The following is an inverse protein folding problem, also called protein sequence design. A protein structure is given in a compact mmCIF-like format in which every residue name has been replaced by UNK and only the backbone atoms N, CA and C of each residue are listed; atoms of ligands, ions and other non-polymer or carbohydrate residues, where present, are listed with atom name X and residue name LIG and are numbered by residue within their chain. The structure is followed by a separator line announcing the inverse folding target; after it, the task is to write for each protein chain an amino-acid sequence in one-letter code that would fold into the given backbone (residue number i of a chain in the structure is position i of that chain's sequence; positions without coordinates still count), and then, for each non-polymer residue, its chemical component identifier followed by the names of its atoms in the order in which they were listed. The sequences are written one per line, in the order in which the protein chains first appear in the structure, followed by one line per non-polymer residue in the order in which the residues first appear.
data_IF_801988071795
#
_entry.id   IF_801988071795
#
_cell.length_a   1.000
_cell.length_b   1.000
_cell.length_c   1.000
_cell.angle_alpha   90.00
_cell.angle_beta   90.00
_cell.angle_gamma   90.00
#
_symmetry.space_group_name_H-M   'P 1'
#
loop_
_entity.id
_entity.type
_entity.pdbx_description
1 polymer ?
#
# COMPACT_ATOMS: atom_id res chain seq x y z
N UNK A 1 7.57 7.49 3.65
CA UNK A 1 6.86 8.42 3.58
C UNK A 1 7.72 9.87 3.62
N UNK A 2 8.92 9.75 4.26
CA UNK A 2 9.74 11.28 4.36
C UNK A 2 9.87 11.58 2.25
N UNK A 3 10.50 10.28 1.75
CA UNK A 3 10.81 10.91 0.03
C UNK A 3 9.68 11.23 -0.93
N UNK A 4 8.49 10.97 -0.14
CA UNK A 4 7.29 11.44 -0.93
C UNK A 4 6.38 12.70 -0.67
N UNK A 5 6.89 12.96 0.60
CA UNK A 5 6.33 13.95 1.24
C UNK A 5 7.99 15.44 0.69
N UNK A 6 8.76 14.95 0.76
CA UNK A 6 9.92 15.91 -0.41
C UNK A 6 9.36 15.49 -1.82
N UNK A 7 9.20 14.89 -2.48
CA UNK A 7 8.66 14.56 -3.86
C UNK A 7 7.25 15.61 -4.10
N UNK A 8 6.51 15.88 -2.85
CA UNK A 8 5.10 16.73 -3.02
C UNK A 8 6.00 18.09 -2.80
N UNK A 9 6.56 18.35 -2.15
CA UNK A 9 7.60 19.99 -1.89
C UNK A 9 8.56 20.05 -3.05
N UNK A 10 9.06 19.45 -3.27
CA UNK A 10 10.33 20.01 -4.76
C UNK A 10 9.47 20.04 -5.94
N UNK A 11 8.00 19.57 -5.89
CA UNK A 11 7.14 19.81 -7.13
C UNK A 11 6.60 21.36 -6.93
N UNK A 12 6.76 22.18 -6.44
CA UNK A 12 6.18 23.53 -5.39
C UNK A 12 6.85 24.69 -6.44
N UNK A 13 7.65 24.61 -7.79
CA UNK A 13 8.69 24.92 -8.48
C UNK A 13 8.16 25.54 -9.99
N UNK A 14 6.79 24.83 -9.59
CA UNK A 14 5.84 25.12 -10.87
C UNK A 14 4.22 25.41 -10.64
N UNK A 15 2.89 25.87 -11.40
CA UNK A 15 2.38 27.21 -11.19
C UNK A 15 1.38 26.61 -10.97
N UNK A 16 0.96 27.50 -9.66
CA UNK A 16 0.19 27.86 -8.08
C UNK A 16 -1.62 27.55 -8.29
N UNK A 17 -2.12 27.12 -9.00
CA UNK A 17 -3.65 26.86 -9.19
C UNK A 17 -3.80 25.34 -9.00
N UNK A 18 -3.72 24.84 -10.25
CA UNK A 18 -3.62 23.26 -10.52
C UNK A 18 -2.98 22.29 -9.34
N UNK A 19 -1.85 22.67 -9.18
CA UNK A 19 -1.14 21.63 -8.09
C UNK A 19 -1.40 22.43 -6.69
N UNK A 20 -2.21 22.77 -6.31
CA UNK A 20 -2.70 23.12 -4.71
C UNK A 20 -3.83 22.02 -4.60
N UNK A 21 -4.78 21.95 -5.68
CA UNK A 21 -5.34 20.84 -5.48
C UNK A 21 -4.99 19.35 -5.57
N UNK A 22 -3.75 19.10 -6.70
CA UNK A 22 -3.28 17.75 -6.73
C UNK A 22 -2.51 17.58 -5.39
N UNK A 23 -2.30 18.91 -4.56
CA UNK A 23 -1.19 18.25 -3.23
C UNK A 23 -2.14 17.96 -2.02
N UNK A 24 -3.15 18.63 -2.38
CA UNK A 24 -4.00 18.33 -0.93
C UNK A 24 -4.98 16.89 -1.06
N UNK A 25 -5.17 16.30 -2.29
CA UNK A 25 -5.46 14.54 -2.66
C UNK A 25 -4.10 13.94 -2.60
N UNK A 26 -3.26 14.12 -3.42
CA UNK A 26 -2.36 13.44 -2.80
C UNK A 26 -2.12 13.34 -1.31
N UNK A 27 -1.36 13.79 -0.60
CA UNK A 27 -1.24 14.04 0.65
C UNK A 27 -2.75 13.14 1.36
N UNK A 28 -3.73 13.47 1.06
CA UNK A 28 -4.93 12.90 1.71
C UNK A 28 -4.93 11.29 1.57
N UNK A 29 -4.86 11.24 0.07
CA UNK A 29 -4.36 9.36 -0.34
C UNK A 29 -2.89 8.95 0.76
N UNK A 30 -1.82 9.29 0.93
CA UNK A 30 -0.73 9.66 1.27
C UNK A 30 -1.21 8.89 2.79
N UNK A 31 -2.26 10.22 3.84
CA UNK A 31 -2.54 9.61 4.69
C UNK A 31 -3.31 8.24 5.10
N UNK A 32 -4.73 8.37 4.53
CA UNK A 32 -5.54 7.26 4.41
C UNK A 32 -4.77 5.58 4.09
N UNK A 33 -3.95 5.99 3.17
CA UNK A 33 -3.18 4.84 2.81
C UNK A 33 -2.01 4.65 4.03
N UNK A 34 -1.59 5.26 5.06
CA UNK A 34 -0.63 5.20 5.85
C UNK A 34 -1.47 4.50 7.22
N UNK A 35 -2.89 4.73 7.41
CA UNK A 35 -3.64 4.68 8.35
C UNK A 35 -4.31 3.34 8.04
N UNK A 36 -4.43 2.89 6.40
CA UNK A 36 -5.10 1.58 6.42
C UNK A 36 -3.76 0.77 6.80
N UNK A 37 -2.36 0.86 6.20
CA UNK A 37 -1.11 -0.11 6.29
C UNK A 37 -1.02 -0.41 7.96
N UNK A 38 -1.48 0.79 8.80
CA UNK A 38 -1.32 0.47 9.92
C UNK A 38 -2.34 -0.50 10.62
N UNK A 39 -3.90 -0.69 10.08
CA UNK A 39 -4.70 -1.50 10.51
C UNK A 39 -4.07 -3.02 9.80
N UNK A 40 -3.37 -3.04 8.47
CA UNK A 40 -3.34 -3.94 8.01
C UNK A 40 -2.20 -4.50 9.17
N UNK A 41 -0.96 -4.16 9.63
CA UNK A 41 -0.13 -4.39 10.42
C UNK A 41 -0.96 -5.02 11.53
N UNK A 42 -1.72 -4.75 12.21
CA UNK A 42 -2.31 -4.96 13.25
C UNK A 42 -3.31 -6.41 12.92
N UNK A 43 -4.14 -6.46 12.15
CA UNK A 43 -4.43 -7.50 11.64
C UNK A 43 -3.44 -8.56 11.57
N UNK A 44 -2.25 -8.46 10.35
CA UNK A 44 -1.42 -9.48 10.40
C UNK A 44 -0.78 -9.77 11.44
N UNK A 45 -0.23 -9.23 11.94
CA UNK A 45 0.21 -9.75 13.58
C UNK A 45 -0.74 -10.10 14.40
N UNK A 46 -2.12 -9.94 14.32
CA UNK A 46 -2.87 -10.79 15.69
C UNK A 46 -3.48 -11.93 14.89
N UNK A 47 -3.60 -12.32 13.17
CA UNK A 47 -4.07 -13.43 12.85
C UNK A 47 -2.86 -14.35 13.22
N UNK A 48 -3.18 -15.29 14.20
CA UNK A 48 -2.53 -16.59 14.32
C UNK A 48 -3.00 -17.66 14.11
N UNK A 49 -2.19 -19.02 14.43
CA UNK A 49 -3.07 -20.29 13.86
C UNK A 49 -3.87 -20.83 15.25
N UNK A 50 -4.87 -21.18 15.31
CA UNK A 50 -5.64 -21.96 16.37
C UNK A 50 -4.58 -22.80 17.21
N UNK A 51 -3.70 -22.76 17.20
CA UNK A 51 -3.13 -24.03 18.36
C UNK A 51 -1.48 -23.30 18.65
N UNK A 52 -1.82 -21.69 17.91
CA UNK A 52 -0.82 -20.70 19.24
C UNK A 52 -1.38 -20.07 20.08
N UNK A 53 -2.92 -20.06 19.62
CA UNK A 53 -3.68 -18.91 20.84
C UNK A 53 -3.45 -19.27 21.99
N UNK A 54 -2.85 -18.46 22.73
CA UNK A 54 -2.75 -18.34 24.34
C UNK A 54 -4.15 -18.11 24.94
N UNK A 55 -4.70 -19.58 26.06
CA UNK A 55 -5.37 -19.34 26.70
C UNK A 55 -5.86 -17.81 27.44
N UNK A 56 -6.61 -16.80 26.99
CA UNK A 56 -7.18 -15.51 27.60
C UNK A 56 -6.56 -14.48 27.01
N UNK A 57 -6.43 -14.93 25.45
CA UNK A 57 -5.68 -13.39 24.79
C UNK A 57 -6.63 -13.15 23.72
N UNK A 58 -7.13 -12.05 23.47
CA UNK A 58 -8.89 -12.53 22.32
C UNK A 58 -7.37 -11.62 21.09
N UNK A 59 -7.40 -12.67 20.36
CA UNK A 59 -6.81 -12.73 18.77
C UNK A 59 -8.73 -12.66 18.07
N UNK A 60 -8.02 -11.78 16.88
CA UNK A 60 -9.07 -11.48 15.46
C UNK A 60 -9.36 -12.91 15.01
N UNK A 61 -8.38 -13.74 15.22
CA UNK A 61 -8.79 -15.37 14.63
C UNK A 61 -9.97 -15.36 15.48
N UNK A 62 -10.17 -15.49 17.22
CA UNK A 62 -10.73 -16.18 17.94
C UNK A 62 -12.13 -15.37 17.86
N UNK A 63 -12.35 -13.87 17.50
CA UNK A 63 -13.45 -13.12 17.22
C UNK A 63 -14.33 -13.29 15.89
N UNK A 64 -13.11 -13.34 14.51
CA UNK A 64 -13.73 -13.11 13.20
C UNK A 64 -13.80 -14.36 12.96
N UNK A 65 -12.61 -15.67 13.68
CA UNK A 65 -12.29 -17.21 12.23
C UNK A 65 -11.02 -17.00 11.73
N UNK A 66 -10.19 -17.32 11.00
CA UNK A 66 -9.18 -17.52 10.48
C UNK A 66 -8.67 -17.10 8.82
N UNK A 67 -10.32 -17.53 8.15
CA UNK A 67 -11.05 -17.23 6.77
C UNK A 67 -11.23 -15.85 7.05
N UNK A 68 -12.08 -15.33 7.54
CA UNK A 68 -12.78 -13.93 7.86
C UNK A 68 -11.18 -12.56 8.27
N UNK A 69 -10.27 -12.98 9.20
CA UNK A 69 -9.56 -12.64 9.30
C UNK A 69 -8.70 -12.14 7.81
N UNK A 70 -8.63 -13.10 7.37
CA UNK A 70 -7.91 -13.16 5.84
C UNK A 70 -8.86 -12.25 4.53
N UNK A 71 -9.76 -12.56 4.59
CA UNK A 71 -11.08 -11.84 3.88
C UNK A 71 -10.57 -10.21 4.18
N UNK A 72 -10.54 -9.94 5.74
CA UNK A 72 -10.60 -8.51 5.68
C UNK A 72 -9.08 -8.31 5.30
N UNK A 73 -8.09 -8.82 5.45
CA UNK A 73 -6.83 -8.42 4.68
C UNK A 73 -6.24 -8.36 3.41
N UNK A 74 -7.31 -8.98 2.30
CA UNK A 74 -7.57 -8.94 1.30
C UNK A 74 -8.33 -7.70 1.07
N UNK A 75 -10.12 -7.45 1.67
CA UNK A 75 -10.35 -6.06 1.28
C UNK A 75 -9.69 -5.10 1.67
N UNK A 76 -8.74 -5.02 2.92
CA UNK A 76 -8.02 -4.14 2.88
C UNK A 76 -7.21 -3.43 1.94
N UNK A 77 -6.25 -4.60 1.17
CA UNK A 77 -5.27 -4.20 0.18
C UNK A 77 -6.10 -4.05 -0.95
N UNK A 78 -7.25 -4.25 -1.37
CA UNK A 78 -7.85 -3.72 -2.51
C UNK A 78 -8.37 -2.47 -2.34
N UNK A 79 -8.59 -1.82 -1.04
CA UNK A 79 -9.32 -0.36 -0.92
C UNK A 79 -7.70 0.23 -1.00
N UNK A 80 -6.66 -0.50 -0.57
CA UNK A 80 -5.60 0.58 -0.59
C UNK A 80 -5.12 0.88 -2.16
N UNK A 81 -5.30 -0.47 -2.83
CA UNK A 81 -4.66 -0.16 -4.41
C UNK A 81 -6.04 1.07 -4.78
N UNK A 82 -6.69 0.86 -4.69
CA UNK A 82 -7.68 2.11 -4.82
C UNK A 82 -7.40 3.43 -4.64
N UNK A 83 -7.06 3.79 -3.54
CA UNK A 83 -6.31 5.14 -2.69
C UNK A 83 -5.14 5.57 -3.21
N UNK A 84 -3.94 4.53 -3.25
CA UNK A 84 -2.51 4.43 -4.77
C UNK A 84 -2.84 4.56 -5.49
N UNK A 85 -3.87 4.24 -6.65
CA UNK A 85 -4.37 4.75 -7.92
C UNK A 85 -5.16 5.95 -7.57
N UNK A 86 -5.42 6.56 -6.83
CA UNK A 86 -5.98 8.03 -6.73
C UNK A 86 -4.74 8.83 -6.35
N UNK A 87 -4.35 8.73 -5.55
CA UNK A 87 -3.09 9.45 -5.45
C UNK A 87 -1.58 9.33 -6.75
N UNK A 88 -1.62 7.83 -7.36
CA UNK A 88 -0.95 8.21 -8.73
C UNK A 88 -1.70 9.34 -9.90
N UNK A 89 -3.12 9.09 -10.08
CA UNK A 89 -4.18 9.52 -11.36
C UNK A 89 -4.03 11.06 -11.38
N UNK A 90 -3.75 11.59 -10.13
CA UNK A 90 -3.81 13.30 -9.59
C UNK A 90 -2.67 13.58 -10.36
N UNK A 91 -1.60 12.79 -9.76
CA UNK A 91 0.36 13.34 -9.94
C UNK A 91 0.46 13.44 -11.89
N UNK A 92 -0.16 11.87 -12.34
CA UNK A 92 -0.09 12.29 -13.81
C UNK A 92 -0.98 12.99 -14.41
N UNK A 93 -2.49 13.77 -13.80
CA UNK A 93 -2.64 14.72 -14.67
C UNK A 93 -2.29 15.89 -14.47
N UNK A 94 -1.39 16.16 -13.09
CA UNK A 94 -0.72 17.46 -12.79
C UNK A 94 0.08 18.12 -13.31
N UNK A 95 0.88 17.21 -13.99
CA UNK A 95 2.09 18.23 -14.64
C UNK A 95 3.33 16.94 -15.34
N UNK A 96 3.09 16.08 -14.52
CA UNK A 96 4.60 14.33 -15.29
C UNK A 96 3.29 14.06 -16.50
N UNK A 97 2.64 14.92 -17.31
CA UNK A 97 2.59 14.49 -18.96
C UNK A 97 3.59 13.97 -19.33
N UNK A 98 5.13 13.79 -19.19
CA UNK A 98 6.14 13.44 -19.72
C UNK A 98 6.06 11.66 -20.20
N UNK A 99 6.12 10.88 -21.63
CA UNK A 99 6.94 10.13 -21.74
C UNK A 99 7.07 9.05 -20.86
N UNK A 100 8.12 9.39 -20.05
CA UNK A 100 9.09 9.48 -18.51
C UNK A 100 7.51 8.49 -17.32
N UNK A 101 6.52 9.89 -16.74
CA UNK A 101 5.47 10.08 -16.01
C UNK A 101 4.68 8.86 -16.54
N UNK A 102 4.38 8.46 -17.62
CA UNK A 102 3.17 7.36 -18.52
C UNK A 102 3.90 6.18 -17.89
N UNK A 103 5.29 6.03 -18.42
CA UNK A 103 6.18 4.75 -17.93
C UNK A 103 5.79 4.16 -16.90
N UNK A 104 5.91 4.70 -15.84
CA UNK A 104 6.30 4.71 -13.86
C UNK A 104 5.14 4.70 -13.36
N UNK A 105 4.26 5.49 -13.78
CA UNK A 105 2.70 4.93 -13.52
C UNK A 105 2.24 3.61 -13.65
N UNK A 106 2.60 2.99 -15.09
CA UNK A 106 2.37 1.54 -15.48
C UNK A 106 2.77 0.60 -14.38
N UNK A 107 4.02 0.88 -14.43
CA UNK A 107 5.35 -0.20 -13.64
C UNK A 107 5.09 -0.29 -12.54
N UNK A 108 4.66 1.16 -11.57
CA UNK A 108 3.89 1.09 -10.40
C UNK A 108 2.65 0.50 -10.04
N UNK A 109 1.79 0.68 -10.76
CA UNK A 109 0.70 -0.53 -11.01
C UNK A 109 0.70 -2.17 -11.17
N UNK A 110 1.24 -2.33 -12.45
CA UNK A 110 1.50 -3.47 -12.44
C UNK A 110 2.73 -4.40 -10.97
N UNK A 111 3.60 -3.38 -10.64
CA UNK A 111 4.14 -4.02 -9.78
C UNK A 111 3.18 -4.74 -8.13
N UNK A 112 2.10 -3.22 -7.72
CA UNK A 112 0.93 -3.27 -6.86
C UNK A 112 0.32 -4.63 -7.48
N UNK A 113 -0.03 -4.61 -8.69
CA UNK A 113 -1.10 -6.13 -8.92
C UNK A 113 -0.61 -7.30 -8.24
N UNK A 114 0.74 -7.09 -9.30
CA UNK A 114 1.66 -8.59 -8.89
C UNK A 114 2.38 -9.32 -7.56
N UNK A 115 2.13 -8.03 -6.86
CA UNK A 115 2.28 -8.02 -5.21
C UNK A 115 0.87 -8.92 -4.73
N UNK A 116 -0.37 -7.78 -4.87
CA UNK A 116 -1.47 -8.26 -4.89
C UNK A 116 -1.85 -9.96 -5.54
N UNK A 117 -2.00 -10.26 -6.40
CA UNK A 117 -1.94 -11.49 -6.60
C UNK A 117 -1.30 -12.32 -5.69
N UNK A 118 0.17 -12.27 -5.21
CA UNK A 118 1.37 -13.04 -4.74
C UNK A 118 0.69 -13.28 -3.23
N UNK A 119 0.27 -12.06 -2.72
CA UNK A 119 -0.10 -12.18 -1.43
C UNK A 119 -1.40 -12.97 -1.34
N UNK A 120 -2.42 -12.82 -1.90
CA UNK A 120 -3.78 -13.90 -2.19
C UNK A 120 -3.14 -15.62 -2.69
N UNK A 121 -2.26 -15.63 -3.04
CA UNK A 121 -1.70 -16.70 -3.45
C UNK A 121 -1.26 -17.87 -1.92
N UNK A 122 -0.38 -17.12 -1.04
CA UNK A 122 0.39 -16.75 0.20
C UNK A 122 -0.48 -17.53 1.24
N UNK A 123 -1.72 -16.15 1.42
CA UNK A 123 -3.12 -16.67 2.28
C UNK A 123 -3.81 -17.30 2.12
N UNK A 124 -3.81 -17.79 0.75
CA UNK A 124 -5.33 -18.88 0.31
C UNK A 124 -4.39 -20.19 1.00
N UNK A 125 -2.82 -20.33 1.00
CA UNK A 125 -1.88 -21.69 1.39
C UNK A 125 -2.02 -21.47 2.87
N UNK A 126 -2.00 -19.88 3.36
CA UNK A 126 -2.05 -20.47 4.91
C UNK A 126 -3.26 -21.08 5.66
N UNK A 127 -4.41 -20.58 4.76
CA UNK A 127 -5.90 -21.13 4.73
C UNK A 127 -5.84 -22.78 4.77
N UNK A 128 -5.12 -23.02 3.73
CA UNK A 128 -5.17 -24.82 3.15
C UNK A 128 -4.47 -25.49 3.90
N UNK A 129 -3.07 -25.02 3.76
CA UNK A 129 -1.89 -25.72 4.52
C UNK A 129 -1.60 -25.70 5.55
N UNK A 130 -2.66 -24.71 7.06
CA UNK A 130 -2.70 -24.78 8.67
C UNK A 130 -1.13 -24.23 8.78
N UNK A 131 -1.10 -23.41 8.06
CA UNK A 131 1.02 -22.60 8.16
C UNK A 131 0.55 -21.77 9.53
N UNK A 132 1.81 -21.53 9.77
CA UNK A 132 2.04 -20.20 11.38
C UNK A 132 1.43 -19.13 10.83
N UNK A 133 0.89 -18.14 11.66
CA UNK A 133 0.85 -16.92 11.63
C UNK A 133 1.74 -15.92 11.49
N UNK A 134 2.88 -16.44 11.26
CA UNK A 134 4.27 -15.33 10.47
C UNK A 134 4.27 -15.48 9.69
N UNK A 135 3.65 -16.14 8.45
CA UNK A 135 3.44 -15.80 7.28
C UNK A 135 2.57 -14.78 6.98
N UNK A 136 1.68 -14.35 7.87
CA UNK A 136 0.53 -13.51 7.56
C UNK A 136 1.17 -12.23 8.27
N UNK A 137 1.97 -12.37 8.89
CA UNK A 137 2.73 -10.91 9.36
C UNK A 137 3.76 -10.66 8.31
N UNK A 138 4.59 -11.51 8.12
CA UNK A 138 5.39 -11.16 6.93
C UNK A 138 4.62 -10.98 5.40
N UNK A 139 3.51 -11.42 5.16
CA UNK A 139 2.40 -10.68 3.60
C UNK A 139 2.54 -9.28 3.56
N UNK A 140 1.75 -9.13 5.33
CA UNK A 140 1.22 -7.93 5.60
C UNK A 140 2.09 -6.86 5.75
N UNK A 141 3.61 -6.97 5.82
CA UNK A 141 5.33 -6.49 6.25
C UNK A 141 5.51 -6.31 4.47
N UNK A 142 5.61 -7.39 3.70
CA UNK A 142 5.80 -6.86 2.38
C UNK A 142 4.59 -6.02 1.41
N UNK A 143 4.07 -6.28 2.02
CA UNK A 143 2.49 -5.50 1.41
C UNK A 143 2.43 -3.94 1.65
N UNK A 144 3.21 -3.55 2.88
CA UNK A 144 3.15 -2.40 3.38
C UNK A 144 4.38 -2.09 2.72
N UNK A 145 5.60 -2.46 2.66
CA UNK A 145 6.41 -1.80 2.28
C UNK A 145 6.66 -1.60 0.71
N UNK A 146 6.15 -1.91 0.06
CA UNK A 146 6.05 -2.28 -1.59
C UNK A 146 4.85 -1.37 -1.97
N UNK A 147 3.75 -0.92 -1.31
CA UNK A 147 2.95 0.28 -1.41
C UNK A 147 3.33 1.68 -0.75
N UNK A 148 4.48 1.76 -0.11
CA UNK A 148 4.73 2.67 0.26
C UNK A 148 6.20 3.06 -1.42
N UNK A 149 7.00 1.60 -1.22
CA UNK A 149 7.58 2.35 -2.61
C UNK A 149 6.93 2.31 -3.81
N UNK A 150 5.58 1.65 -4.06
CA UNK A 150 5.03 2.80 -5.42
C UNK A 150 4.62 4.37 -5.25
N UNK A 151 4.55 4.74 -3.95
CA UNK A 151 3.66 6.04 -3.58
C UNK A 151 4.34 6.65 -3.52
N UNK A 152 5.89 6.48 -3.49
CA UNK A 152 6.58 7.53 -2.77
C UNK A 152 7.98 7.20 -3.86
N UNK A 153 9.32 6.37 -3.47
CA UNK A 153 9.64 6.33 -3.83
C UNK A 153 10.43 6.05 -5.43
N UNK A 154 9.35 5.48 -6.05
CA UNK A 154 9.31 5.66 -7.37
C UNK A 154 9.41 7.13 -7.79
N UNK A 155 7.95 7.97 -7.11
CA UNK A 155 8.26 9.12 -7.97
C UNK A 155 9.25 10.05 -7.41
N UNK A 156 9.91 9.85 -6.77
CA UNK A 156 11.27 11.04 -5.95
C UNK A 156 12.35 10.52 -7.62
N UNK A 157 12.38 8.99 -7.57
CA UNK A 157 13.47 8.98 -8.65
C UNK A 157 13.31 9.71 -9.94
N UNK A 158 12.05 9.57 -10.27
CA UNK A 158 11.44 10.13 -11.43
C UNK A 158 11.87 11.68 -11.15
N UNK A 159 11.43 12.69 -10.19
CA UNK A 159 11.70 14.17 -9.91
C UNK A 159 13.21 14.43 -10.18
N UNK A 160 14.28 13.39 -9.37
CA UNK A 160 15.45 13.57 -9.70
C UNK A 160 16.52 12.97 -11.39
N UNK A 161 15.98 12.11 -11.52
CA UNK A 161 16.09 11.93 -13.24
C UNK A 161 15.79 13.32 -14.26
N UNK A 162 14.69 14.01 -13.65
CA UNK A 162 13.96 15.00 -14.61
C UNK A 162 14.52 16.06 -14.31
N UNK A 163 15.33 16.55 -13.02
CA UNK A 163 16.19 17.79 -12.80
C UNK A 163 17.58 17.27 -13.61
N UNK A 164 18.13 16.62 -13.99
CA UNK A 164 19.09 16.37 -14.94
C UNK A 164 19.03 17.00 -16.26
#
# INVERSE_FOLDING_TARGET
MLLFVLFVISTEKYSFSVQRQAHSSAIFSLFFVSYINGIILEIGRKTRKSSEEEYGVETYSKILGRERAVLTLIILFAIEIIFIYLGLHENYYAGLNNAFGKKYFFTGIILLLSIFCVSIFQLRKFIKEDLTGKIVENISGIWIMFSYLCMGFLQYIIFFDFLK
#
